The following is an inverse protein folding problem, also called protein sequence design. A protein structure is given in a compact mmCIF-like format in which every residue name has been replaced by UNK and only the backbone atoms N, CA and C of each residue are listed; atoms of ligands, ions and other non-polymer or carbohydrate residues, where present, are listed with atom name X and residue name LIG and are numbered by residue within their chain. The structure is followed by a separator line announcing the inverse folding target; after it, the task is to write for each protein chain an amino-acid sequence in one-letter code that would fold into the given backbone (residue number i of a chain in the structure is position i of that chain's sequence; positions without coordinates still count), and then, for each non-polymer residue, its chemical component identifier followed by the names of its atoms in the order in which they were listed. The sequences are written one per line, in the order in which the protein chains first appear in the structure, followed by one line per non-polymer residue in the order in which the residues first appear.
data_IF_066257012705
#
_entry.id   IF_066257012705
#
_cell.length_a   1.000
_cell.length_b   1.000
_cell.length_c   1.000
_cell.angle_alpha   90.00
_cell.angle_beta   90.00
_cell.angle_gamma   90.00
#
_symmetry.space_group_name_H-M   'P 1'
#
loop_
_entity.id
_entity.type
_entity.pdbx_description
1 polymer ?
#
# COMPACT_ATOMS: atom_id res chain seq x y z
N UNK A 1 9.82 4.28 -11.66
CA UNK A 1 9.57 4.72 -10.90
C UNK A 1 9.29 4.24 -9.20
N UNK A 2 10.31 3.92 -8.13
CA UNK A 2 10.04 3.00 -7.77
C UNK A 2 8.73 3.05 -6.49
N UNK A 3 7.93 4.26 -6.27
CA UNK A 3 6.86 4.15 -6.19
C UNK A 3 5.24 3.77 -6.47
N UNK A 4 5.90 3.80 -8.00
CA UNK A 4 4.90 3.14 -8.93
C UNK A 4 4.46 1.63 -8.94
N UNK A 5 5.26 0.93 -8.66
CA UNK A 5 5.09 -0.41 -7.90
C UNK A 5 4.85 -0.51 -7.27
N UNK A 6 4.57 -0.02 -5.74
CA UNK A 6 4.46 -0.51 -4.52
C UNK A 6 2.65 -0.21 -4.42
N UNK A 7 2.70 0.80 -5.13
CA UNK A 7 1.54 1.46 -5.64
C UNK A 7 0.31 0.25 -6.24
N UNK A 8 1.36 -0.34 -7.57
CA UNK A 8 0.17 -0.93 -8.03
C UNK A 8 0.06 -2.22 -7.50
N UNK A 9 1.11 -2.89 -6.68
CA UNK A 9 0.74 -4.20 -5.48
C UNK A 9 -0.17 -4.38 -4.62
N UNK A 10 0.08 -2.84 -4.16
CA UNK A 10 -1.02 -2.27 -2.84
C UNK A 10 -2.31 -1.88 -3.59
N UNK A 11 -2.56 -2.14 -4.60
CA UNK A 11 -3.85 -1.39 -5.46
C UNK A 11 -3.93 0.08 -5.17
N UNK A 12 -2.86 0.80 -4.73
CA UNK A 12 -3.02 2.29 -4.17
C UNK A 12 -3.28 3.02 -5.71
N UNK A 13 -4.67 3.29 -6.08
CA UNK A 13 -5.18 4.51 -6.90
C UNK A 13 -4.70 5.93 -6.69
N UNK A 14 -4.64 6.81 -7.91
CA UNK A 14 -4.78 8.38 -7.10
C UNK A 14 -6.58 8.76 -6.99
N UNK A 15 -5.96 9.92 -6.27
CA UNK A 15 -7.42 10.09 -5.71
C UNK A 15 -8.68 10.48 -7.19
N UNK A 16 -8.19 10.47 -8.11
CA UNK A 16 -9.28 11.21 -9.27
C UNK A 16 -9.76 9.27 -9.69
N UNK A 17 -9.07 8.35 -10.32
CA UNK A 17 -9.18 7.15 -10.62
C UNK A 17 -10.28 6.49 -8.94
N UNK A 18 -9.98 6.73 -7.94
CA UNK A 18 -10.93 6.41 -6.60
C UNK A 18 -12.09 7.10 -6.71
N UNK A 19 -12.07 8.38 -7.09
CA UNK A 19 -13.51 8.96 -6.97
C UNK A 19 -14.69 8.85 -8.17
N UNK A 20 -13.74 8.48 -9.28
CA UNK A 20 -14.53 8.10 -10.58
C UNK A 20 -14.87 6.68 -10.51
N UNK A 21 -14.14 5.66 -10.05
CA UNK A 21 -15.02 4.48 -10.49
C UNK A 21 -15.67 3.84 -9.01
N UNK A 22 -16.34 3.25 -9.74
CA UNK A 22 -17.33 2.12 -8.97
C UNK A 22 -17.09 1.52 -7.62
N UNK A 23 -15.69 1.38 -7.04
CA UNK A 23 -15.24 1.11 -5.94
C UNK A 23 -16.37 1.75 -4.76
N UNK A 24 -16.43 1.58 -3.88
CA UNK A 24 -17.09 1.74 -2.47
C UNK A 24 -16.01 2.32 -1.44
N UNK A 25 -14.79 1.33 -1.69
CA UNK A 25 -13.61 1.42 -0.75
C UNK A 25 -12.57 1.55 -1.72
N UNK A 26 -11.33 1.95 -1.27
CA UNK A 26 -10.11 2.01 -1.76
C UNK A 26 -9.00 2.89 -1.18
N UNK A 27 -8.17 2.50 -1.89
CA UNK A 27 -6.32 3.32 -0.89
C UNK A 27 -5.82 4.30 -1.72
N UNK A 28 -5.67 5.43 -1.21
CA UNK A 28 -5.48 6.58 -1.72
C UNK A 28 -4.00 6.95 -1.25
N UNK A 29 -3.20 6.99 -1.55
CA UNK A 29 -2.10 7.84 -1.70
C UNK A 29 -2.01 9.42 -1.78
N UNK A 30 -1.46 9.90 -1.01
CA UNK A 30 -1.38 11.91 -0.63
C UNK A 30 0.11 12.00 0.36
N UNK A 31 0.63 13.33 -0.21
CA UNK A 31 1.01 14.28 0.48
C UNK A 31 0.31 15.44 1.05
N UNK A 32 0.33 15.66 3.00
CA UNK A 32 -0.09 16.97 3.28
C UNK A 32 0.55 18.28 2.36
N UNK A 33 -0.52 18.95 2.27
CA UNK A 33 -0.24 20.19 1.84
C UNK A 33 -0.30 21.38 2.87
N UNK A 34 -1.68 21.23 3.62
CA UNK A 34 -2.08 22.07 4.60
C UNK A 34 -2.87 21.38 5.30
N UNK A 35 -3.32 21.89 7.04
CA UNK A 35 -3.90 21.39 7.63
C UNK A 35 -4.86 22.88 8.17
N UNK A 36 -6.17 22.76 8.66
CA UNK A 36 -6.84 23.59 8.92
C UNK A 36 -7.70 23.04 10.10
N UNK A 37 -7.74 22.76 11.25
CA UNK A 37 -8.71 22.91 12.69
C UNK A 37 -9.39 23.16 12.96
N UNK A 38 -10.73 22.95 13.00
CA UNK A 38 -11.92 23.74 13.53
C UNK A 38 -12.77 22.98 14.20
N UNK A 39 -14.45 24.04 14.75
CA UNK A 39 -15.08 23.27 15.44
C UNK A 39 -16.45 23.45 14.99
N UNK A 40 -17.05 22.42 14.61
CA UNK A 40 -18.16 22.69 14.29
C UNK A 40 -19.05 23.91 15.46
N UNK A 41 -20.41 24.04 15.10
CA UNK A 41 -21.35 24.96 15.74
C UNK A 41 -21.69 24.06 17.66
N UNK A 42 -21.34 22.77 17.38
CA UNK A 42 -21.63 21.82 18.60
C UNK A 42 -20.26 21.75 19.15
N UNK A 43 -18.88 22.14 18.80
CA UNK A 43 -17.97 22.37 19.71
C UNK A 43 -17.18 21.31 19.22
N UNK A 44 -17.25 20.53 18.21
CA UNK A 44 -16.78 19.08 17.97
C UNK A 44 -15.65 19.30 16.94
N UNK A 45 -14.82 18.84 17.17
CA UNK A 45 -13.26 19.36 16.42
C UNK A 45 -13.34 18.11 15.22
N UNK A 46 -13.41 19.43 13.95
CA UNK A 46 -12.66 18.11 12.86
C UNK A 46 -11.34 19.26 12.01
N UNK A 47 -11.57 18.39 11.14
CA UNK A 47 -10.08 18.97 10.06
C UNK A 47 -10.61 18.92 8.44
N UNK A 48 -10.03 20.29 7.87
CA UNK A 48 -9.90 20.01 6.57
C UNK A 48 -8.41 19.74 6.02
N UNK A 49 -8.17 18.63 5.61
CA UNK A 49 -6.62 18.21 5.09
C UNK A 49 -6.52 18.50 3.34
N UNK A 50 -5.92 19.09 3.41
CA UNK A 50 -5.52 19.24 1.84
C UNK A 50 -4.42 18.40 1.41
N UNK A 51 -4.46 17.51 0.31
CA UNK A 51 -3.42 16.38 0.32
C UNK A 51 -3.16 16.75 -1.53
N UNK A 52 -1.89 15.91 -1.65
CA UNK A 52 -1.72 16.63 -3.28
C UNK A 52 -1.43 14.66 -3.63
N UNK A 53 -1.61 14.35 -4.80
CA UNK A 53 -1.10 12.92 -5.44
C UNK A 53 -0.16 13.32 -6.46
N UNK A 54 0.04 12.41 -7.49
CA UNK A 54 1.27 12.74 -8.31
C UNK A 54 0.45 13.34 -9.62
N UNK A 55 -1.02 13.49 -9.29
CA UNK A 55 -1.63 14.24 -10.80
C UNK A 55 -2.40 15.42 -10.41
N UNK A 56 -2.93 15.44 -8.65
CA UNK A 56 -3.85 16.22 -8.19
C UNK A 56 -3.70 16.77 -7.19
N UNK A 57 -4.46 18.08 -6.61
CA UNK A 57 -4.96 18.15 -4.87
C UNK A 57 -5.94 17.79 -5.12
N UNK A 58 -6.39 17.60 -3.52
CA UNK A 58 -7.76 17.09 -3.01
C UNK A 58 -7.63 17.51 -1.54
N UNK A 59 -9.20 17.76 -1.13
CA UNK A 59 -9.17 18.12 0.40
C UNK A 59 -9.90 17.00 1.17
N UNK A 60 -10.11 16.60 1.95
CA UNK A 60 -10.81 15.79 2.73
C UNK A 60 -10.84 16.41 4.35
N UNK A 61 -12.27 15.72 5.11
CA UNK A 61 -12.59 16.01 5.91
C UNK A 61 -12.34 15.08 7.17
N UNK A 62 -11.44 15.20 8.25
CA UNK A 62 -11.41 14.13 9.48
C UNK A 62 -12.13 14.96 10.37
N UNK A 63 -13.09 14.41 10.56
CA UNK A 63 -14.12 14.53 11.62
C UNK A 63 -13.10 13.71 13.06
N UNK A 64 -14.04 14.35 13.93
CA UNK A 64 -13.49 13.85 14.99
C UNK A 64 -12.71 13.40 16.21
N UNK A 65 -13.31 11.47 15.79
CA UNK A 65 -12.60 10.24 15.63
C UNK A 65 -11.11 10.20 15.06
N UNK A 66 -11.19 10.26 13.70
CA UNK A 66 -9.98 10.07 12.89
C UNK A 66 -8.87 11.13 13.43
N UNK A 67 -9.16 12.29 13.43
CA UNK A 67 -8.76 13.52 13.95
C UNK A 67 -7.66 13.51 15.40
N UNK A 68 -8.33 13.11 16.35
CA UNK A 68 -7.86 12.77 17.43
C UNK A 68 -6.78 12.09 17.46
N UNK A 69 -7.53 10.64 17.24
CA UNK A 69 -6.33 9.01 16.79
C UNK A 69 -5.21 9.71 15.90
N UNK A 70 -4.96 10.73 14.94
CA UNK A 70 -4.12 10.69 14.06
C UNK A 70 -3.49 11.98 14.36
N UNK A 71 -3.60 13.00 15.21
CA UNK A 71 -3.40 14.39 15.06
C UNK A 71 -1.79 14.70 15.00
N UNK A 72 -1.04 13.73 16.07
CA UNK A 72 0.17 14.03 15.71
C UNK A 72 0.94 13.91 14.99
N UNK A 73 0.41 12.71 14.17
CA UNK A 73 1.35 12.34 12.75
C UNK A 73 0.67 12.93 11.79
N UNK A 74 -0.15 14.08 11.73
CA UNK A 74 -0.53 14.69 10.67
C UNK A 74 0.05 16.45 10.44
N UNK A 75 1.51 15.99 9.72
CA UNK A 75 2.10 16.76 9.55
C UNK A 75 2.58 17.46 8.13
N UNK A 76 2.54 18.86 7.60
CA UNK A 76 2.56 18.72 6.47
C UNK A 76 4.00 18.86 6.27
N UNK A 77 3.75 18.50 4.44
CA UNK A 77 5.03 17.59 3.43
C UNK A 77 4.93 16.28 4.01
N UNK A 78 4.71 15.31 5.05
CA UNK A 78 4.23 14.48 4.93
C UNK A 78 3.24 13.21 3.91
N UNK A 79 3.83 11.96 4.26
CA UNK A 79 3.14 11.26 3.07
C UNK A 79 2.20 9.54 3.93
N UNK A 80 1.31 9.89 3.73
CA UNK A 80 0.05 8.68 3.79
C UNK A 80 -0.65 7.91 2.87
N UNK A 81 -1.20 6.81 2.90
CA UNK A 81 -1.81 5.39 2.88
C UNK A 81 -3.13 5.84 3.11
N UNK A 82 -3.92 6.23 2.68
CA UNK A 82 -5.54 6.67 2.76
C UNK A 82 -5.96 5.44 2.33
N UNK A 83 -7.46 4.87 3.56
CA UNK A 83 -8.44 4.14 3.41
C UNK A 83 -9.39 4.99 3.11
N UNK A 84 -10.37 5.22 2.02
CA UNK A 84 -10.81 5.84 2.13
C UNK A 84 -12.33 5.66 1.43
N UNK A 85 -13.52 5.72 1.84
CA UNK A 85 -14.76 4.52 1.70
C UNK A 85 -15.85 6.13 0.75
N UNK A 86 -16.61 6.10 -0.14
CA UNK A 86 -17.39 6.46 -1.07
C UNK A 86 -18.76 6.50 -0.33
N UNK A 87 -19.80 7.46 0.50
CA UNK A 87 -20.92 7.57 0.66
C UNK A 87 -21.83 6.80 -0.40
N UNK A 88 -22.81 5.80 -0.22
CA UNK A 88 -23.86 5.15 -0.93
C UNK A 88 -25.08 6.77 -1.58
N UNK A 89 -24.76 7.22 -2.67
CA UNK A 89 -25.58 8.00 -3.20
C UNK A 89 -26.93 7.77 -2.90
N UNK A 90 -27.48 8.30 -1.96
CA UNK A 90 -29.35 8.66 -1.87
C UNK A 90 -29.69 10.13 -1.59
N UNK A 91 -30.14 9.79 -3.24
CA UNK A 91 -31.43 11.54 -3.60
C UNK A 91 -30.41 12.00 -5.04
N UNK A 92 -30.48 13.06 -5.32
CA UNK A 92 -30.51 14.08 -6.19
C UNK A 92 -29.30 14.21 -6.86
N UNK A 93 -28.41 14.34 -5.06
CA UNK A 93 -27.12 15.16 -5.34
C UNK A 93 -26.11 14.38 -5.58
N UNK A 94 -25.48 14.51 -7.26
CA UNK A 94 -24.30 14.11 -7.94
C UNK A 94 -23.21 13.96 -7.05
N UNK A 95 -22.81 14.42 -5.94
CA UNK A 95 -21.34 14.59 -5.32
C UNK A 95 -21.71 13.54 -4.62
N UNK A 96 -20.74 12.66 -4.96
CA UNK A 96 -19.92 11.55 -3.62
C UNK A 96 -19.48 12.11 -2.60
N UNK A 97 -19.95 11.89 -1.32
CA UNK A 97 -19.22 12.44 -0.17
C UNK A 97 -17.57 10.99 0.05
N UNK A 98 -16.63 11.71 0.26
CA UNK A 98 -15.66 10.74 0.21
C UNK A 98 -15.12 10.88 2.13
N UNK A 99 -15.11 9.62 2.64
CA UNK A 99 -14.58 9.51 4.24
C UNK A 99 -13.30 9.00 4.40
N UNK A 100 -12.91 9.26 5.28
CA UNK A 100 -11.70 8.65 5.85
C UNK A 100 -11.52 7.81 6.96
N UNK A 101 -11.59 6.69 6.63
CA UNK A 101 -11.59 5.56 7.43
C UNK A 101 -9.91 5.23 7.96
N UNK A 102 -8.90 5.21 8.01
CA UNK A 102 -7.84 4.85 7.65
C UNK A 102 -6.55 5.74 7.49
N UNK A 103 -5.35 6.50 8.27
CA UNK A 103 -4.42 6.84 7.51
C UNK A 103 -3.53 6.21 8.34
N UNK A 104 -2.21 6.01 7.58
CA UNK A 104 -1.18 5.25 7.61
C UNK A 104 -0.42 6.03 7.14
N UNK A 105 1.37 6.26 7.79
CA UNK A 105 2.17 6.69 7.32
C UNK A 105 2.73 6.11 5.74
N UNK A 106 3.04 6.03 4.84
CA UNK A 106 3.51 5.86 3.94
C UNK A 106 5.00 4.56 4.04
N UNK A 107 5.84 5.54 4.77
CA UNK A 107 6.89 4.28 5.00
C UNK A 107 6.35 3.18 6.01
N UNK A 108 5.46 3.67 6.94
CA UNK A 108 4.95 2.02 7.69
C UNK A 108 4.99 1.26 6.88
N UNK A 109 4.19 1.58 5.69
CA UNK A 109 2.92 0.65 4.62
C UNK A 109 4.69 0.30 3.62
N UNK A 110 5.37 0.78 3.42
CA UNK A 110 6.72 0.72 2.64
C UNK A 110 7.08 -0.52 3.70
N UNK A 111 7.71 -0.52 4.40
CA UNK A 111 8.46 -1.19 5.63
C UNK A 111 7.70 -2.34 6.06
N UNK A 112 6.72 -2.64 5.90
CA UNK A 112 5.95 -3.62 6.38
C UNK A 112 6.29 -5.04 5.60
N UNK A 113 6.55 -6.24 6.34
CA UNK A 113 7.04 -7.21 5.88
C UNK A 113 6.26 -8.30 5.09
N UNK A 114 6.19 -8.78 4.53
CA UNK A 114 5.10 -9.34 3.46
C UNK A 114 5.42 -10.87 4.43
N UNK A 115 3.93 -11.21 4.30
CA UNK A 115 3.38 -12.50 5.10
C UNK A 115 4.21 -13.61 4.53
N UNK A 116 3.87 -13.92 2.93
CA UNK A 116 4.02 -14.52 2.35
C UNK A 116 4.40 -14.51 1.14
N UNK A 117 5.59 -14.69 0.37
CA UNK A 117 6.03 -14.72 -0.70
C UNK A 117 5.43 -15.93 -1.37
N UNK A 118 5.60 -16.42 -2.60
CA UNK A 118 6.05 -17.48 -3.54
C UNK A 118 6.91 -16.63 -5.02
N UNK A 119 8.00 -17.81 -5.29
CA UNK A 119 9.01 -17.54 -6.23
C UNK A 119 9.05 -18.29 -7.06
N UNK A 120 8.38 -18.10 -8.31
CA UNK A 120 8.78 -19.19 -9.44
C UNK A 120 9.55 -19.08 -10.40
N UNK A 121 10.46 -20.13 -10.15
CA UNK A 121 12.01 -20.36 -10.92
C UNK A 121 11.91 -20.71 -11.87
N UNK A 122 12.74 -20.29 -13.17
CA UNK A 122 12.93 -20.47 -14.40
C UNK A 122 13.76 -21.99 -14.21
N UNK A 123 14.08 -23.28 -15.08
CA UNK A 123 14.91 -24.33 -14.92
C UNK A 123 16.58 -23.77 -14.60
N UNK A 124 17.16 -22.45 -15.18
CA UNK A 124 18.39 -21.97 -15.24
C UNK A 124 18.62 -20.77 -14.08
N UNK A 125 17.64 -21.42 -12.85
CA UNK A 125 18.00 -20.33 -11.41
C UNK A 125 19.16 -20.93 -10.82
N UNK A 126 19.62 -19.78 -9.86
CA UNK A 126 20.55 -19.85 -9.40
C UNK A 126 20.20 -19.99 -7.92
N UNK A 127 20.47 -21.00 -7.09
CA UNK A 127 20.09 -21.54 -5.94
C UNK A 127 20.95 -20.45 -4.86
N UNK A 128 22.23 -20.23 -5.32
CA UNK A 128 23.62 -19.67 -4.64
C UNK A 128 22.97 -18.36 -4.29
N UNK A 129 22.91 -17.48 -5.29
CA UNK A 129 22.19 -16.40 -4.97
C UNK A 129 20.97 -15.94 -4.55
N UNK A 130 19.84 -16.69 -4.89
CA UNK A 130 18.49 -17.04 -4.21
C UNK A 130 18.94 -17.16 -2.51
N UNK A 131 19.73 -17.93 -2.18
CA UNK A 131 20.00 -18.01 -0.62
C UNK A 131 20.97 -16.57 -0.22
N UNK A 132 21.40 -16.15 -0.83
CA UNK A 132 22.33 -14.68 -0.63
C UNK A 132 21.37 -13.79 -0.41
N UNK A 133 20.08 -13.70 -1.19
CA UNK A 133 19.37 -12.32 -0.74
C UNK A 133 18.12 -12.74 0.14
N UNK A 134 18.20 -14.19 0.28
CA UNK A 134 16.82 -14.76 1.43
C UNK A 134 18.26 -15.22 2.50
N UNK A 135 19.33 -14.39 2.42
CA UNK A 135 19.97 -14.98 4.01
C UNK A 135 19.69 -14.56 5.28
N UNK A 136 18.67 -13.63 5.37
CA UNK A 136 18.02 -13.05 6.63
C UNK A 136 17.29 -13.53 6.87
N UNK A 137 17.18 -13.63 8.72
CA UNK A 137 16.00 -14.03 9.21
C UNK A 137 14.74 -12.60 9.43
N UNK A 138 13.35 -12.90 9.43
CA UNK A 138 12.53 -12.49 9.30
C UNK A 138 11.37 -12.67 9.62
N UNK A 139 10.02 -12.38 8.88
CA UNK A 139 8.65 -12.96 9.64
C UNK A 139 8.07 -13.27 7.98
N UNK A 140 8.59 -13.04 6.83
CA UNK A 140 8.10 -13.48 5.52
C UNK A 140 8.20 -15.03 5.67
N UNK A 141 7.31 -15.88 5.61
CA UNK A 141 7.30 -17.19 4.70
C UNK A 141 7.29 -17.45 3.10
N UNK A 142 7.88 -17.98 2.75
CA UNK A 142 8.97 -18.29 1.90
C UNK A 142 8.64 -19.18 1.06
N UNK A 143 8.54 -19.72 -0.52
CA UNK A 143 8.03 -20.70 -1.13
C UNK A 143 8.60 -20.63 -2.25
N UNK A 144 9.68 -21.00 -3.00
CA UNK A 144 10.04 -21.57 -3.72
C UNK A 144 9.48 -22.27 -4.69
N UNK A 145 8.98 -21.83 -6.15
CA UNK A 145 8.25 -22.91 -6.45
C UNK A 145 9.38 -23.28 -8.25
N UNK A 146 9.61 -24.72 -8.61
CA UNK A 146 9.92 -25.06 -9.98
C UNK A 146 9.21 -25.80 -10.17
N UNK A 147 9.24 -25.75 -11.70
CA UNK A 147 8.34 -26.15 -12.85
C UNK A 147 8.76 -26.70 -13.65
N UNK A 148 8.54 -28.41 -13.83
CA UNK A 148 9.81 -29.12 -14.73
C UNK A 148 8.49 -30.33 -15.81
N UNK A 149 8.21 -29.97 -16.76
CA UNK A 149 7.31 -30.55 -17.53
C UNK A 149 6.15 -30.44 -17.16
N UNK A 150 5.50 -31.54 -16.51
CA UNK A 150 4.42 -31.75 -16.08
C UNK A 150 3.90 -31.23 -14.93
N UNK A 151 5.35 -31.48 -13.61
CA UNK A 151 5.13 -31.41 -12.40
C UNK A 151 5.61 -30.26 -11.87
N UNK A 152 5.08 -29.73 -11.01
CA UNK A 152 5.22 -28.50 -9.61
C UNK A 152 6.01 -29.03 -8.62
N UNK A 153 6.96 -28.35 -8.12
CA UNK A 153 7.53 -28.92 -6.56
C UNK A 153 7.79 -27.58 -6.10
N UNK A 154 7.20 -27.51 -4.70
CA UNK A 154 7.25 -26.18 -4.15
C UNK A 154 8.14 -26.72 -3.01
N UNK A 155 9.33 -26.21 -2.64
CA UNK A 155 10.29 -25.62 -1.78
C UNK A 155 9.51 -24.70 -0.78
N UNK A 156 8.96 -24.92 0.85
CA UNK A 156 9.01 -23.91 1.79
C UNK A 156 10.48 -23.82 2.38
N UNK A 157 10.29 -22.48 2.58
CA UNK A 157 12.01 -22.53 3.73
C UNK A 157 11.45 -23.06 5.44
N UNK A 158 12.51 -23.60 5.73
CA UNK A 158 12.61 -24.32 7.25
C UNK A 158 11.58 -22.70 8.06
N UNK A 159 12.38 -21.63 7.92
CA UNK A 159 12.19 -20.46 8.58
C UNK A 159 11.82 -19.16 7.79
N UNK A 160 11.44 -18.17 8.61
CA UNK A 160 11.06 -17.63 7.79
C UNK A 160 12.31 -16.40 7.50
N UNK A 161 11.97 -16.02 6.47
CA UNK A 161 12.90 -14.72 6.09
C UNK A 161 12.46 -13.11 6.39
N UNK A 162 13.94 -12.29 6.46
CA UNK A 162 13.21 -10.94 6.02
C UNK A 162 13.38 -10.40 4.46
N UNK A 163 12.31 -10.42 4.06
CA UNK A 163 11.62 -9.85 2.81
C UNK A 163 11.02 -8.46 2.67
N UNK A 164 11.06 -7.56 2.20
CA UNK A 164 10.70 -6.28 2.08
C UNK A 164 10.64 -5.96 0.64
N UNK A 165 10.25 -4.87 0.21
CA UNK A 165 10.20 -4.30 -1.38
C UNK A 165 12.01 -3.84 -2.16
N UNK A 166 12.67 -4.26 -1.24
CA UNK A 166 14.29 -4.28 -2.04
C UNK A 166 14.85 -5.80 -1.68
N UNK A 167 14.24 -6.63 -1.29
CA UNK A 167 14.23 -8.01 -2.10
C UNK A 167 13.44 -8.42 -2.37
N UNK A 168 12.20 -7.99 -3.08
CA UNK A 168 11.62 -8.18 -4.03
C UNK A 168 11.66 -7.38 -5.59
N UNK A 169 12.58 -6.04 -5.72
CA UNK A 169 13.14 -5.64 -6.75
C UNK A 169 14.48 -6.44 -7.28
N UNK A 170 15.56 -7.16 -6.02
CA UNK A 170 16.11 -7.51 -5.90
C UNK A 170 15.84 -8.59 -7.38
N UNK A 171 15.15 -9.61 -6.84
CA UNK A 171 14.89 -10.71 -7.48
C UNK A 171 14.09 -10.78 -8.45
N UNK A 172 13.05 -9.54 -8.80
CA UNK A 172 12.44 -9.24 -10.24
C UNK A 172 13.53 -8.65 -10.90
N UNK A 173 14.66 -8.61 -10.79
CA UNK A 173 15.79 -7.92 -11.68
C UNK A 173 16.42 -9.36 -12.43
N UNK A 174 16.34 -11.05 -11.54
CA UNK A 174 16.93 -11.74 -11.98
C UNK A 174 16.60 -12.33 -13.35
N UNK A 175 16.94 -13.09 -14.22
CA UNK A 175 16.45 -13.69 -15.35
C UNK A 175 15.26 -14.94 -14.89
N UNK A 176 16.40 -15.19 -14.11
CA UNK A 176 16.07 -16.90 -13.84
C UNK A 176 14.73 -16.52 -12.54
N UNK A 177 13.72 -15.72 -12.48
CA UNK A 177 12.65 -15.35 -11.87
C UNK A 177 11.63 -15.21 -12.82
N UNK A 178 10.44 -16.19 -12.65
CA UNK A 178 9.20 -16.50 -13.76
C UNK A 178 8.51 -15.46 -13.23
N UNK A 179 8.32 -15.46 -11.50
CA UNK A 179 6.67 -14.70 -11.00
C UNK A 179 7.50 -14.55 -9.59
N UNK A 180 6.92 -13.62 -9.29
CA UNK A 180 6.75 -13.42 -7.34
C UNK A 180 5.05 -13.10 -7.31
N UNK A 181 4.72 -13.71 -6.15
CA UNK A 181 3.26 -13.38 -6.01
C UNK A 181 3.64 -13.47 -4.23
N UNK A 182 2.92 -11.82 -3.78
CA UNK A 182 3.31 -11.69 -2.27
C UNK A 182 1.93 -11.03 -1.82
#
# INVERSE_FOLDING_TARGET
NEFEEIFNQLKIKSYKQFYEDDSNEGLVAGTIMSIQEKKSAKGTPYAIVKFSDKKTEFELFLFAETLIANREKLIESESFVLTLQKDKITGTDSKKRVNVKKIINLEDVIDKPYSKVTIELKKNYNLKEIKQLLSSKGETEINLVVKDRNKQVIYSLQENRKFDLNHLKALKAKKYIEKITV
#
